data_IF_251375381516
#
_entry.id   IF_251375381516
#
_cell.length_a   1.000
_cell.length_b   1.000
_cell.length_c   1.000
_cell.angle_alpha   90.00
_cell.angle_beta   90.00
_cell.angle_gamma   90.00
#
_symmetry.space_group_name_H-M   'P 1'
#
loop_
_entity.id
_entity.type
_entity.pdbx_description
1 polymer ?
#
# COMPACT_ATOMS: atom_id res chain seq x y z
N UNK A 1 7.44 7.27 -13.51
CA UNK A 1 8.49 6.43 -13.50
C UNK A 1 9.73 7.93 -13.52
N UNK A 2 10.45 7.69 -12.68
CA UNK A 2 11.58 8.59 -12.88
C UNK A 2 13.50 8.32 -12.23
N UNK A 3 14.38 9.12 -12.94
CA UNK A 3 15.51 8.89 -11.85
C UNK A 3 15.69 10.02 -11.16
N UNK A 4 16.49 9.72 -9.74
CA UNK A 4 16.80 10.31 -8.75
C UNK A 4 17.63 11.10 -9.07
N UNK A 5 18.70 12.17 -8.46
CA UNK A 5 19.86 12.66 -8.20
C UNK A 5 21.37 11.68 -8.19
N UNK A 6 20.93 10.46 -7.09
CA UNK A 6 21.52 9.72 -6.54
C UNK A 6 21.93 8.02 -7.64
N UNK A 7 21.32 8.59 -8.91
CA UNK A 7 21.02 7.23 -9.66
C UNK A 7 20.01 6.38 -9.53
N UNK A 8 19.34 6.46 -8.69
CA UNK A 8 17.82 5.15 -8.16
C UNK A 8 16.97 5.15 -8.97
N UNK A 9 16.53 4.79 -9.95
CA UNK A 9 15.68 4.92 -11.04
C UNK A 9 14.06 4.00 -10.04
N UNK A 10 13.13 5.06 -9.86
CA UNK A 10 11.86 4.81 -9.62
C UNK A 10 10.90 4.55 -10.54
N UNK A 11 10.34 3.39 -10.08
CA UNK A 11 8.75 3.08 -10.96
C UNK A 11 7.34 2.45 -10.17
N UNK A 12 6.51 3.20 -9.86
CA UNK A 12 5.34 2.91 -9.20
C UNK A 12 4.48 1.87 -10.44
N UNK A 13 4.39 0.84 -9.92
CA UNK A 13 3.14 0.03 -11.10
C UNK A 13 2.04 -0.05 -9.83
N UNK A 14 0.81 0.90 -10.50
CA UNK A 14 -0.34 0.93 -9.31
C UNK A 14 -1.54 -0.32 -9.89
N UNK A 15 -1.63 -1.38 -10.98
CA UNK A 15 -1.95 -2.02 -11.47
C UNK A 15 -1.34 -3.41 -12.64
N UNK A 16 -2.29 -4.29 -12.39
CA UNK A 16 -1.71 -5.35 -13.50
C UNK A 16 -2.57 -5.71 -14.56
N UNK A 17 -3.40 -4.72 -14.65
CA UNK A 17 -4.87 -4.81 -15.08
C UNK A 17 -4.72 -3.93 -16.63
N UNK A 18 -4.67 -4.65 -17.58
CA UNK A 18 -4.28 -4.26 -19.00
C UNK A 18 -3.68 -5.08 -19.74
N UNK A 19 -3.64 -4.97 -21.26
CA UNK A 19 -3.45 -5.68 -22.53
C UNK A 19 -1.58 -5.52 -22.58
N UNK A 20 -1.14 -4.73 -21.82
CA UNK A 20 0.36 -3.97 -22.28
C UNK A 20 1.33 -3.66 -21.28
N UNK A 21 0.83 -4.16 -19.92
CA UNK A 21 2.12 -3.74 -18.58
C UNK A 21 3.33 -3.85 -18.62
N UNK A 22 3.08 -5.28 -19.09
CA UNK A 22 4.42 -5.79 -18.65
C UNK A 22 5.35 -4.89 -20.05
N UNK A 23 5.10 -4.57 -21.33
CA UNK A 23 5.49 -3.76 -22.23
C UNK A 23 5.97 -2.02 -21.62
N UNK A 24 5.36 -1.63 -21.11
CA UNK A 24 5.02 -0.53 -20.39
C UNK A 24 6.17 -0.34 -19.71
N UNK A 25 6.32 -1.57 -19.16
CA UNK A 25 7.08 -1.46 -17.94
C UNK A 25 8.27 -1.60 -18.71
N UNK A 26 8.87 -2.40 -19.36
CA UNK A 26 9.59 -2.72 -19.99
C UNK A 26 10.16 -1.62 -20.74
N UNK A 27 10.12 -0.89 -21.28
CA UNK A 27 9.62 0.55 -21.46
C UNK A 27 10.29 1.82 -20.65
N UNK A 28 9.53 1.83 -20.04
CA UNK A 28 10.02 2.82 -18.76
C UNK A 28 11.23 2.00 -18.43
N UNK A 29 11.62 0.89 -17.47
CA UNK A 29 12.51 0.38 -17.10
C UNK A 29 13.97 0.53 -18.05
N UNK A 30 13.90 0.40 -19.34
CA UNK A 30 14.75 0.95 -20.53
C UNK A 30 15.31 2.05 -20.17
N UNK A 31 14.26 2.79 -20.50
CA UNK A 31 14.32 4.64 -20.23
C UNK A 31 15.03 5.02 -19.00
N UNK A 32 14.73 4.23 -17.71
CA UNK A 32 15.73 4.76 -16.81
C UNK A 32 17.18 3.95 -16.87
N UNK A 33 17.24 3.00 -17.81
CA UNK A 33 18.40 2.44 -17.75
C UNK A 33 19.44 3.64 -18.67
N UNK A 34 18.81 4.01 -19.72
CA UNK A 34 19.45 5.30 -20.95
C UNK A 34 19.73 6.36 -20.33
N UNK A 35 19.28 6.42 -18.90
CA UNK A 35 19.20 7.99 -18.32
C UNK A 35 20.35 7.62 -17.37
N UNK A 36 21.48 6.33 -17.27
CA UNK A 36 21.85 6.49 -15.87
C UNK A 36 21.98 5.59 -15.27
N UNK A 37 20.42 5.00 -14.88
CA UNK A 37 19.97 4.80 -13.88
C UNK A 37 20.94 3.33 -13.27
N UNK A 38 21.46 3.45 -11.80
CA UNK A 38 22.24 2.09 -11.16
C UNK A 38 21.59 1.33 -10.25
N UNK A 39 20.50 1.62 -9.91
CA UNK A 39 19.73 0.73 -8.89
C UNK A 39 18.31 1.12 -9.10
N UNK A 40 17.50 0.36 -8.78
CA UNK A 40 16.12 0.19 -8.88
C UNK A 40 15.13 0.10 -8.22
N UNK A 41 14.15 1.12 -7.98
CA UNK A 41 13.05 0.82 -7.03
C UNK A 41 11.85 0.46 -7.70
N UNK A 42 11.16 -0.56 -7.17
CA UNK A 42 9.64 -1.26 -7.61
C UNK A 42 8.78 -1.22 -6.88
N UNK A 43 7.92 -0.03 -7.07
CA UNK A 43 6.67 0.38 -5.76
C UNK A 43 5.39 -0.49 -6.62
N UNK A 44 4.84 -1.38 -5.80
CA UNK A 44 3.93 -1.98 -5.61
C UNK A 44 3.12 -1.72 -4.27
N UNK A 45 3.24 -0.77 -3.49
CA UNK A 45 2.07 -0.45 -2.10
C UNK A 45 1.09 0.20 -3.18
N UNK A 46 -0.22 -0.65 -2.49
CA UNK A 46 -1.64 -0.52 -2.93
C UNK A 46 -1.79 -1.01 -4.34
N UNK A 47 -1.22 -1.64 -4.96
CA UNK A 47 -1.24 -2.71 -6.04
C UNK A 47 -2.47 -4.00 -5.70
N UNK A 48 -3.52 -3.43 -6.20
CA UNK A 48 -4.20 -5.48 -5.75
C UNK A 48 -4.11 -6.12 -6.80
N UNK A 49 -3.09 -5.96 -7.65
CA UNK A 49 -2.98 -7.30 -8.68
C UNK A 49 -3.59 -6.82 -10.10
N UNK A 50 -3.70 -7.97 -10.69
CA UNK A 50 -4.51 -7.98 -12.27
C UNK A 50 -4.39 -9.42 -12.57
N UNK A 51 -3.63 -9.00 -13.94
CA UNK A 51 -3.15 -10.42 -14.86
C UNK A 51 -1.79 -11.24 -14.32
N UNK A 52 -2.14 -12.47 -14.37
CA UNK A 52 -0.94 -13.31 -13.75
C UNK A 52 0.73 -13.32 -14.74
N UNK A 53 -0.41 -13.17 -16.23
CA UNK A 53 0.83 -13.49 -17.58
C UNK A 53 1.35 -12.21 -17.84
N UNK A 54 1.31 -10.65 -16.81
CA UNK A 54 1.81 -9.56 -16.82
C UNK A 54 2.60 -9.87 -15.75
N UNK A 55 2.44 -10.70 -14.33
CA UNK A 55 3.75 -10.32 -12.87
C UNK A 55 4.62 -11.10 -14.08
N UNK A 56 4.35 -12.35 -14.86
CA UNK A 56 5.58 -13.56 -15.31
C UNK A 56 6.00 -12.96 -16.24
N UNK A 57 5.68 -12.40 -17.24
CA UNK A 57 6.68 -11.30 -18.36
C UNK A 57 7.58 -10.60 -17.38
N UNK A 58 6.90 -9.49 -16.38
CA UNK A 58 7.99 -8.43 -15.29
C UNK A 58 9.15 -9.44 -14.86
N UNK A 59 8.94 -10.03 -14.30
CA UNK A 59 9.56 -11.41 -13.60
C UNK A 59 10.68 -11.72 -14.77
N UNK A 60 10.37 -12.14 -15.46
CA UNK A 60 10.90 -12.31 -16.71
C UNK A 60 12.26 -11.39 -16.98
N UNK A 61 12.03 -10.43 -16.83
CA UNK A 61 12.60 -9.36 -17.28
C UNK A 61 14.00 -8.88 -16.36
N UNK A 62 14.36 -9.75 -15.11
CA UNK A 62 15.34 -9.57 -13.98
C UNK A 62 15.99 -10.90 -14.06
N UNK A 63 15.19 -12.29 -14.51
CA UNK A 63 16.10 -13.75 -13.95
C UNK A 63 16.06 -14.29 -14.89
N UNK A 64 16.59 -15.34 -15.10
CA UNK A 64 17.39 -15.94 -16.20
C UNK A 64 16.20 -16.95 -16.84
N UNK A 65 16.20 -17.69 -17.88
CA UNK A 65 15.15 -18.29 -19.02
C UNK A 65 15.01 -19.65 -18.05
N UNK A 66 14.20 -20.17 -18.78
CA UNK A 66 13.50 -21.54 -17.66
C UNK A 66 13.47 -21.83 -16.26
N UNK A 67 13.40 -20.49 -15.57
CA UNK A 67 12.79 -20.74 -14.35
C UNK A 67 11.14 -20.85 -14.15
N UNK A 68 10.83 -21.59 -13.26
CA UNK A 68 9.34 -21.31 -12.55
C UNK A 68 9.07 -20.24 -12.20
N UNK A 69 8.18 -19.39 -12.11
CA UNK A 69 7.55 -18.60 -11.75
C UNK A 69 6.44 -19.00 -10.77
N UNK A 70 5.44 -19.39 -11.20
CA UNK A 70 4.62 -19.57 -10.55
C UNK A 70 3.50 -20.87 -11.22
N UNK A 71 3.19 -22.01 -10.36
CA UNK A 71 2.63 -22.77 -10.70
C UNK A 71 1.11 -22.98 -9.74
N UNK A 72 -0.01 -23.21 -11.00
CA UNK A 72 -1.45 -23.24 -10.29
C UNK A 72 -1.81 -24.80 -10.12
N UNK A 73 -2.53 -24.91 -9.19
CA UNK A 73 -3.29 -26.35 -8.29
C UNK A 73 -4.64 -25.94 -7.78
N UNK A 74 -5.50 -26.80 -8.80
CA UNK A 74 -6.72 -26.90 -8.76
C UNK A 74 -7.26 -28.16 -8.51
N UNK A 75 -8.48 -28.47 -8.62
CA UNK A 75 -9.21 -29.82 -8.69
C UNK A 75 -9.33 -30.44 -10.07
N UNK A 76 -9.52 -29.40 -11.27
CA UNK A 76 -9.34 -30.33 -12.43
C UNK A 76 -7.91 -30.10 -12.74
N UNK A 77 -7.57 -30.96 -13.73
CA UNK A 77 -6.51 -30.53 -14.24
C UNK A 77 -5.89 -29.88 -15.11
N UNK A 78 -6.60 -29.33 -15.84
CA UNK A 78 -6.74 -27.49 -16.67
C UNK A 78 -6.21 -27.30 -15.89
N UNK A 79 -6.53 -26.94 -14.70
CA UNK A 79 -6.36 -25.34 -13.94
C UNK A 79 -4.89 -25.94 -12.89
N UNK A 80 -3.99 -27.40 -13.14
CA UNK A 80 -3.05 -27.43 -12.87
C UNK A 80 -1.66 -26.62 -14.03
N UNK A 81 -1.15 -25.68 -14.27
CA UNK A 81 -0.19 -24.48 -15.16
C UNK A 81 0.83 -24.15 -14.56
N UNK A 82 2.10 -24.54 -14.81
CA UNK A 82 3.10 -24.00 -14.56
C UNK A 82 3.94 -22.73 -15.83
N UNK A 83 3.72 -21.85 -14.94
CA UNK A 83 4.50 -20.76 -15.77
C UNK A 83 6.14 -20.49 -15.74
N UNK A 84 6.38 -20.97 -16.72
CA UNK A 84 8.02 -20.34 -16.95
C UNK A 84 8.53 -19.35 -17.45
N UNK A 85 9.97 -19.11 -17.41
CA UNK A 85 10.36 -17.61 -18.08
C UNK A 85 10.79 -18.15 -19.14
N UNK A 86 10.15 -17.52 -20.48
CA UNK A 86 10.27 -17.98 -21.72
C UNK A 86 11.57 -17.22 -22.64
N UNK A 87 11.72 -15.95 -22.09
CA UNK A 87 12.32 -14.64 -22.67
C UNK A 87 13.87 -14.58 -22.37
N UNK A 88 14.53 -14.04 -22.77
CA UNK A 88 15.83 -13.79 -21.92
C UNK A 88 15.24 -12.65 -21.06
N UNK A 89 16.39 -12.18 -20.50
CA UNK A 89 16.30 -11.20 -18.98
C UNK A 89 16.87 -10.04 -19.65
N UNK A 90 16.31 -9.07 -19.23
CA UNK A 90 16.43 -7.33 -19.70
C UNK A 90 17.78 -7.17 -18.85
N UNK A 91 17.59 -7.57 -17.91
CA UNK A 91 18.72 -7.34 -16.95
C UNK A 91 18.67 -8.26 -15.12
N UNK A 92 19.70 -8.95 -15.39
CA UNK A 92 19.89 -10.02 -13.99
C UNK A 92 21.02 -9.39 -12.93
N UNK A 93 21.52 -8.39 -13.25
CA UNK A 93 22.58 -7.55 -12.05
C UNK A 93 22.22 -6.20 -11.39
N UNK A 94 21.26 -5.66 -11.93
CA UNK A 94 20.84 -4.76 -11.18
C UNK A 94 20.18 -4.54 -9.92
N UNK A 95 21.00 -4.16 -8.58
CA UNK A 95 20.57 -4.19 -7.43
C UNK A 95 18.84 -3.71 -7.55
N UNK A 96 17.98 -4.45 -7.07
CA UNK A 96 16.24 -4.18 -6.84
C UNK A 96 15.68 -4.36 -5.73
N UNK A 97 14.82 -2.92 -5.27
CA UNK A 97 14.32 -2.90 -3.84
C UNK A 97 12.97 -2.99 -4.48
N UNK A 98 12.20 -3.81 -3.69
CA UNK A 98 10.64 -4.17 -4.11
C UNK A 98 9.88 -3.64 -2.76
N UNK A 99 8.95 -2.53 -3.05
CA UNK A 99 7.98 -1.70 -1.50
C UNK A 99 6.61 -2.57 -1.75
N UNK A 100 6.28 -2.42 -0.47
CA UNK A 100 5.01 -3.85 -0.80
C UNK A 100 4.66 -3.04 0.83
N UNK A 101 3.06 -3.10 0.83
CA UNK A 101 2.50 -2.85 1.47
C UNK A 101 0.86 -3.82 1.77
N UNK A 102 0.16 -3.46 3.02
CA UNK A 102 -0.64 -4.33 3.31
C UNK A 102 -2.00 -4.50 1.84
N UNK A 103 -1.69 -3.65 1.05
CA UNK A 103 -2.62 -3.15 -0.02
C UNK A 103 -2.30 -4.47 -1.51
N UNK A 104 -0.69 -4.20 -1.39
CA UNK A 104 -0.07 -5.66 -2.35
C UNK A 104 -0.78 -6.80 -2.32
N UNK A 105 -1.74 -6.98 -3.47
CA UNK A 105 -2.12 -8.47 -3.20
C UNK A 105 -1.77 -9.12 -4.90
N UNK A 106 -2.06 -10.58 -4.87
CA UNK A 106 -2.60 -10.77 -6.08
C UNK A 106 -1.27 -11.24 -7.18
N UNK A 107 -1.30 -10.70 -8.32
CA UNK A 107 -0.47 -10.67 -9.45
C UNK A 107 0.73 -9.57 -8.65
N UNK A 108 0.72 -8.60 -7.65
CA UNK A 108 1.63 -7.86 -7.47
C UNK A 108 2.49 -8.71 -6.24
N UNK A 109 1.62 -9.61 -5.31
CA UNK A 109 2.36 -10.70 -4.68
C UNK A 109 2.88 -11.66 -5.48
N UNK A 110 2.67 -12.47 -6.64
CA UNK A 110 3.56 -12.94 -7.68
C UNK A 110 4.64 -12.60 -8.02
N UNK A 111 4.65 -11.41 -8.65
CA UNK A 111 6.20 -10.52 -8.86
C UNK A 111 6.69 -10.13 -7.74
N UNK A 112 6.72 -9.55 -6.31
CA UNK A 112 7.42 -9.25 -5.17
C UNK A 112 8.40 -10.89 -5.02
N UNK A 113 6.85 -11.98 -4.29
CA UNK A 113 7.47 -13.03 -3.81
C UNK A 113 8.52 -14.01 -5.06
N UNK A 114 8.19 -13.82 -6.14
CA UNK A 114 9.12 -14.75 -6.89
C UNK A 114 10.44 -14.32 -7.36
N UNK A 115 10.48 -12.38 -6.88
CA UNK A 115 11.89 -11.89 -6.79
C UNK A 115 12.27 -12.03 -5.57
N UNK A 116 11.76 -12.25 -4.25
CA UNK A 116 12.39 -12.91 -3.25
C UNK A 116 12.64 -14.04 -3.15
N UNK A 117 11.74 -14.93 -3.70
CA UNK A 117 12.22 -16.23 -3.83
C UNK A 117 13.25 -16.67 -4.49
N UNK A 118 13.53 -16.19 -5.90
CA UNK A 118 14.47 -16.45 -6.69
C UNK A 118 15.84 -15.49 -6.18
N UNK A 119 15.93 -14.92 -4.84
CA UNK A 119 16.81 -13.94 -4.52
C UNK A 119 17.22 -12.72 -5.12
N UNK A 120 16.11 -12.15 -5.76
CA UNK A 120 16.61 -11.22 -7.11
C UNK A 120 16.56 -9.77 -6.73
N UNK A 121 15.56 -9.78 -5.79
CA UNK A 121 15.33 -8.20 -5.10
C UNK A 121 15.17 -8.13 -3.56
N UNK A 122 15.38 -7.43 -2.79
CA UNK A 122 15.14 -6.80 -1.40
C UNK A 122 13.54 -6.94 -1.54
N UNK A 123 12.78 -7.28 -0.75
CA UNK A 123 11.36 -6.82 -0.56
C UNK A 123 11.51 -5.80 0.86
N UNK A 124 10.96 -4.81 0.72
CA UNK A 124 11.01 -3.27 1.75
C UNK A 124 9.33 -2.74 1.93
N UNK A 125 8.69 -3.16 3.58
CA UNK A 125 7.47 -2.38 3.65
C UNK A 125 7.23 -3.23 4.81
N UNK A 126 5.34 -3.49 4.27
CA UNK A 126 4.96 -4.36 5.64
C UNK A 126 4.58 -5.58 4.70
N UNK A 127 3.75 -6.54 5.82
CA UNK A 127 3.30 -7.57 5.08
C UNK A 127 2.51 -7.67 3.88
N UNK A 128 2.49 -8.13 2.59
CA UNK A 128 1.20 -7.89 1.86
C UNK A 128 -0.09 -8.70 2.30
N UNK A 129 -1.23 -8.53 0.92
CA UNK A 129 -2.47 -8.75 2.00
C UNK A 129 -2.65 -10.26 1.76
N UNK A 130 -2.01 -11.05 0.88
CA UNK A 130 -1.76 -13.14 1.07
C UNK A 130 -2.80 -13.22 0.24
N UNK A 131 -2.91 -12.62 -1.49
CA UNK A 131 -4.40 -13.50 -1.81
C UNK A 131 -3.63 -14.30 -3.06
N UNK A 132 -3.64 -15.44 -2.45
CA UNK A 132 -2.50 -17.15 -3.18
C UNK A 132 -3.84 -17.69 -4.33
N UNK A 133 -5.12 -17.19 -4.28
CA UNK A 133 -6.31 -18.17 -5.27
C UNK A 133 -6.17 -17.06 -6.45
N UNK A 134 -6.49 -18.04 -7.44
CA UNK A 134 -6.91 -18.02 -8.90
C UNK A 134 -8.58 -18.32 -8.63
N UNK A 135 -8.92 -17.28 -9.74
CA UNK A 135 -10.04 -17.31 -9.86
C UNK A 135 -10.29 -16.55 -11.54
N UNK A 136 -10.97 -17.30 -12.67
CA UNK A 136 -12.02 -17.35 -13.94
C UNK A 136 -12.94 -16.07 -13.82
N UNK A 137 -12.66 -15.07 -14.25
CA UNK A 137 -13.67 -14.29 -14.04
C UNK A 137 -14.96 -14.12 -14.83
N UNK A 138 -14.73 -15.24 -16.19
CA UNK A 138 -15.61 -14.70 -17.49
C UNK A 138 -16.46 -16.21 -17.40
N UNK A 139 -16.52 -17.18 -16.99
CA UNK A 139 -17.47 -17.74 -17.10
C UNK A 139 -18.75 -17.51 -17.52
N UNK A 140 -19.28 -17.28 -18.75
CA UNK A 140 -20.62 -16.36 -19.31
C UNK A 140 -21.87 -17.46 -19.35
N UNK A 141 -22.94 -16.89 -18.59
CA UNK A 141 -23.69 -17.59 -17.68
C UNK A 141 -25.15 -17.16 -19.00
N UNK A 142 -26.43 -17.57 -18.97
CA UNK A 142 -27.55 -16.81 -19.92
C UNK A 142 -27.99 -15.61 -19.71
N UNK A 143 -28.76 -14.58 -19.80
CA UNK A 143 -28.54 -13.01 -19.62
C UNK A 143 -27.66 -12.36 -19.42
N UNK A 144 -26.56 -12.45 -19.87
CA UNK A 144 -25.48 -11.58 -20.09
C UNK A 144 -24.71 -11.06 -18.81
N UNK A 145 -25.00 -12.66 -17.85
CA UNK A 145 -24.05 -12.66 -16.85
C UNK A 145 -22.90 -13.27 -17.08
N UNK A 146 -22.50 -12.88 -15.88
CA UNK A 146 -20.61 -13.69 -15.65
C UNK A 146 -20.75 -14.43 -13.94
N UNK A 147 -20.13 -15.65 -14.31
CA UNK A 147 -19.82 -15.98 -13.07
C UNK A 147 -18.34 -15.84 -13.06
N UNK A 148 -17.95 -15.70 -11.93
CA UNK A 148 -16.41 -15.67 -10.99
C UNK A 148 -16.18 -16.25 -9.88
N UNK A 149 -15.87 -17.32 -10.38
CA UNK A 149 -15.41 -18.78 -9.43
C UNK A 149 -13.46 -19.07 -9.81
N UNK A 150 -13.68 -19.45 -8.29
CA UNK A 150 -12.35 -19.62 -7.79
C UNK A 150 -12.04 -21.23 -7.68
N UNK A 151 -11.02 -21.03 -8.68
CA UNK A 151 -10.61 -22.57 -8.90
C UNK A 151 -9.56 -23.48 -9.26
N UNK A 152 -8.66 -22.45 -7.69
CA UNK A 152 -7.45 -23.37 -7.80
C UNK A 152 -6.42 -21.98 -6.99
N UNK A 153 -5.68 -22.62 -6.44
CA UNK A 153 -4.41 -21.87 -5.67
C UNK A 153 -3.17 -21.63 -6.56
N UNK A 154 -2.29 -20.64 -6.52
CA UNK A 154 -0.98 -20.61 -6.78
C UNK A 154 0.30 -21.02 -5.56
N UNK A 155 1.19 -21.69 -6.16
CA UNK A 155 2.68 -21.41 -5.08
C UNK A 155 3.30 -20.76 -6.17
N UNK A 156 4.23 -19.80 -5.67
CA UNK A 156 5.43 -19.38 -6.17
C UNK A 156 6.58 -19.78 -6.30
N UNK A 157 8.06 -19.36 -6.46
CA UNK A 157 9.08 -20.24 -7.11
C UNK A 157 9.49 -21.40 -5.64
N UNK A 158 9.71 -20.96 -4.52
CA UNK A 158 10.27 -21.45 -3.41
C UNK A 158 8.81 -23.13 -3.16
N UNK A 159 7.60 -23.07 -3.67
CA UNK A 159 6.60 -23.74 -3.96
C UNK A 159 5.87 -23.40 -2.56
N UNK A 160 5.94 -22.50 -1.98
CA UNK A 160 5.35 -22.16 -0.97
C UNK A 160 3.43 -20.95 -1.38
N UNK A 161 2.81 -21.60 -0.69
CA UNK A 161 1.50 -20.86 -1.01
C UNK A 161 0.74 -19.75 -0.07
N UNK A 162 1.28 -18.42 -0.74
CA UNK A 162 0.47 -16.87 0.12
C UNK A 162 -0.69 -17.12 0.57
N UNK A 163 -1.30 -18.03 0.75
CA UNK A 163 -3.00 -17.72 0.96
C UNK A 163 -3.31 -17.37 2.40
N UNK A 164 -3.30 -16.00 2.52
CA UNK A 164 -3.43 -15.58 3.98
C UNK A 164 -5.56 -15.88 4.43
N UNK A 165 -6.24 -15.57 3.32
CA UNK A 165 -7.68 -15.03 3.83
C UNK A 165 -8.18 -16.73 3.80
N UNK A 166 -9.25 -16.84 5.07
CA UNK A 166 -9.84 -18.01 5.28
C UNK A 166 -11.72 -17.67 4.75
N UNK A 167 -12.04 -18.19 3.83
CA UNK A 167 -13.07 -18.43 3.72
C UNK A 167 -14.36 -18.67 4.41
N UNK A 168 -13.49 -19.80 5.22
CA UNK A 168 -14.75 -20.76 6.02
C UNK A 168 -15.35 -20.03 7.18
N UNK A 169 -14.96 -18.53 7.41
CA UNK A 169 -15.54 -18.26 8.90
C UNK A 169 -15.81 -16.71 8.53
N UNK A 170 -17.14 -16.18 8.44
CA UNK A 170 -17.65 -15.51 9.08
C UNK A 170 -18.51 -14.69 7.95
N UNK A 171 -19.38 -14.04 8.21
CA UNK A 171 -20.63 -13.00 7.33
C UNK A 171 -20.17 -12.40 6.30
N UNK A 172 -19.36 -11.50 6.43
CA UNK A 172 -18.47 -10.63 5.68
C UNK A 172 -17.33 -11.25 4.85
N UNK A 173 -17.13 -12.57 4.68
CA UNK A 173 -16.19 -12.96 3.67
C UNK A 173 -14.34 -12.59 3.54
N UNK A 174 -14.11 -11.73 4.62
CA UNK A 174 -12.94 -10.72 4.24
C UNK A 174 -11.83 -10.58 5.66
N UNK A 175 -12.39 -11.62 6.63
CA UNK A 175 -11.00 -11.84 7.21
C UNK A 175 -9.35 -12.19 6.69
N UNK A 176 -8.77 -11.25 6.91
CA UNK A 176 -7.32 -11.64 6.78
C UNK A 176 -6.89 -12.46 8.10
N UNK A 177 -6.89 -13.70 8.36
CA UNK A 177 -6.37 -14.43 9.51
C UNK A 177 -4.74 -13.93 9.33
N UNK A 178 -4.21 -13.61 10.40
CA UNK A 178 -2.57 -13.33 10.53
C UNK A 178 -2.31 -14.87 10.99
N UNK A 179 -1.83 -15.88 9.99
CA UNK A 179 -1.79 -16.96 10.84
C UNK A 179 -0.51 -16.87 11.68
N UNK A 180 -0.23 -17.11 12.76
CA UNK A 180 1.36 -17.22 13.72
C UNK A 180 1.92 -17.89 13.14
N UNK A 181 3.25 -17.46 12.19
CA UNK A 181 4.53 -18.07 12.40
C UNK A 181 4.61 -19.37 12.84
N UNK A 182 4.13 -19.90 13.74
CA UNK A 182 4.59 -21.39 14.51
C UNK A 182 3.59 -22.08 13.87
N UNK A 183 2.48 -21.71 13.28
CA UNK A 183 1.33 -22.37 12.39
C UNK A 183 1.98 -22.65 10.96
N UNK A 184 2.92 -21.68 10.65
CA UNK A 184 3.22 -21.66 8.79
C UNK A 184 3.81 -22.71 8.81
N UNK A 185 4.13 -23.31 7.49
CA UNK A 185 5.56 -24.31 6.79
C UNK A 185 6.67 -22.93 6.41
N UNK A 186 7.75 -23.60 6.96
CA UNK A 186 8.84 -23.06 6.21
C UNK A 186 9.60 -23.97 4.95
N UNK A 187 9.77 -22.65 4.37
CA UNK A 187 10.22 -22.88 2.83
C UNK A 187 11.53 -22.25 2.53
N UNK A 188 12.42 -22.31 1.57
CA UNK A 188 13.60 -21.79 1.06
C UNK A 188 13.54 -20.86 -0.35
N UNK A 189 14.27 -19.67 -0.24
CA UNK A 189 14.39 -19.41 -1.61
C UNK A 189 15.84 -19.67 -1.89
N UNK A 190 16.24 -19.53 -3.67
CA UNK A 190 17.07 -20.15 -4.23
C UNK A 190 18.71 -20.51 -3.27
N UNK A 191 18.95 -19.09 -2.56
CA UNK A 191 19.86 -19.01 -1.64
C UNK A 191 19.80 -19.55 -0.58
N UNK A 192 18.32 -20.23 0.18
CA UNK A 192 18.55 -21.12 1.57
C UNK A 192 17.93 -20.23 2.38
N UNK A 193 17.69 -18.56 2.21
CA UNK A 193 16.95 -17.55 3.03
C UNK A 193 15.61 -18.83 3.74
N UNK A 194 15.10 -18.31 4.89
CA UNK A 194 14.15 -19.02 5.35
C UNK A 194 12.66 -17.82 4.70
N UNK A 195 12.05 -18.63 4.21
CA UNK A 195 10.83 -17.70 4.23
C UNK A 195 9.05 -18.93 4.96
N UNK A 196 7.91 -17.86 4.81
CA UNK A 196 6.70 -19.01 5.09
C UNK A 196 5.78 -18.60 4.36
N UNK A 197 4.73 -19.81 4.38
CA UNK A 197 3.59 -19.43 3.78
C UNK A 197 2.63 -18.74 4.69
N UNK A 198 0.96 -18.75 3.97
CA UNK A 198 -0.29 -18.97 4.36
C UNK A 198 0.06 -17.22 5.84
N UNK A 199 0.59 -16.30 4.89
CA UNK A 199 0.45 -15.15 5.70
C UNK A 199 0.34 -13.92 4.60
N UNK A 200 0.47 -14.23 3.17
CA UNK A 200 0.93 -13.43 1.75
C UNK A 200 2.68 -13.03 1.99
N UNK A 201 3.47 -12.14 1.21
CA UNK A 201 5.00 -11.65 1.70
C UNK A 201 5.29 -11.04 2.71
N UNK A 202 6.02 -11.99 3.34
CA UNK A 202 6.70 -10.84 4.49
C UNK A 202 8.01 -10.48 3.85
N UNK A 203 7.97 -8.79 4.27
CA UNK A 203 9.40 -8.18 3.73
C UNK A 203 10.50 -8.33 4.18
N UNK A 204 11.83 -8.75 3.57
CA UNK A 204 12.92 -9.08 3.82
C UNK A 204 13.11 -7.87 4.95
N UNK A 205 12.78 -6.52 4.70
CA UNK A 205 13.16 -5.43 5.70
C UNK A 205 11.96 -5.20 5.93
N UNK A 206 11.59 -5.29 7.21
CA UNK A 206 10.14 -4.51 7.80
C UNK A 206 10.01 -3.26 7.99
N UNK A 207 9.22 -2.09 7.09
CA UNK A 207 9.14 -0.77 7.75
C UNK A 207 8.09 -0.62 8.54
N UNK A 208 7.91 0.09 9.63
CA UNK A 208 6.78 0.53 10.33
C UNK A 208 5.71 1.56 9.66
N UNK A 209 4.58 1.13 9.28
CA UNK A 209 3.76 2.41 8.98
C UNK A 209 3.67 3.39 9.63
N UNK A 210 3.72 4.65 8.87
CA UNK A 210 3.84 5.90 10.22
C UNK A 210 1.92 5.62 9.89
N UNK A 211 2.05 5.76 11.27
CA UNK A 211 0.81 6.24 11.95
C UNK A 211 -0.01 7.94 11.74
N UNK A 212 -0.70 7.59 10.62
CA UNK A 212 -1.23 8.78 9.65
C UNK A 212 -2.21 9.26 11.16
N UNK A 213 -2.36 10.20 11.69
CA UNK A 213 -3.22 11.00 12.67
C UNK A 213 -4.99 11.20 12.27
N UNK A 214 -5.61 11.04 13.36
CA UNK A 214 -6.97 11.18 12.68
C UNK A 214 -7.24 12.22 12.12
N UNK A 215 -6.94 13.91 12.66
CA UNK A 215 -6.91 15.22 12.59
C UNK A 215 -6.51 15.24 10.89
N UNK A 216 -5.05 14.47 11.07
CA UNK A 216 -4.61 14.30 9.09
C UNK A 216 -5.70 13.60 8.29
N UNK A 217 -6.23 12.45 8.80
CA UNK A 217 -6.68 11.29 7.55
C UNK A 217 -8.22 12.27 8.00
N UNK A 218 -8.67 13.04 8.50
CA UNK A 218 -9.85 14.20 8.61
C UNK A 218 -10.02 15.02 7.37
N UNK A 219 -8.75 15.82 7.44
CA UNK A 219 -8.40 16.90 6.65
C UNK A 219 -8.50 16.19 5.32
N UNK A 220 -7.81 15.49 5.21
CA UNK A 220 -7.36 14.85 3.59
C UNK A 220 -8.15 13.76 2.95
N UNK A 221 -9.35 13.22 3.96
CA UNK A 221 -10.20 12.45 2.73
C UNK A 221 -11.45 13.61 3.08
N UNK A 222 -11.92 13.68 1.51
CA UNK A 222 -12.88 14.84 1.64
C UNK A 222 -14.64 14.33 1.65
N UNK A 223 -14.51 13.28 1.95
CA UNK A 223 -15.59 12.17 2.15
C UNK A 223 -15.76 12.42 3.96
N UNK A 224 -15.07 13.07 4.96
CA UNK A 224 -15.17 12.77 6.10
C UNK A 224 -15.13 14.50 6.51
N UNK A 225 -14.06 15.69 5.93
CA UNK A 225 -14.02 16.75 6.05
C UNK A 225 -15.73 17.46 5.46
N UNK A 226 -16.36 17.92 6.31
CA UNK A 226 -17.95 18.33 5.65
C UNK A 226 -17.49 19.58 5.67
N UNK A 227 -16.96 20.51 5.83
CA UNK A 227 -16.08 21.50 5.98
C UNK A 227 -15.33 22.05 4.83
N UNK A 228 -14.94 21.17 3.77
CA UNK A 228 -14.22 21.02 2.70
C UNK A 228 -13.14 22.16 2.44
N UNK A 229 -12.29 22.00 3.76
CA UNK A 229 -11.28 23.50 4.20
C UNK A 229 -10.34 23.32 3.58
N UNK A 230 -9.63 21.81 3.96
CA UNK A 230 -8.31 21.76 3.02
C UNK A 230 -8.91 21.63 1.26
N UNK A 231 -9.48 21.33 0.56
CA UNK A 231 -9.68 21.47 -0.93
C UNK A 231 -10.12 23.08 -1.29
N UNK A 232 -10.52 23.95 -0.36
CA UNK A 232 -11.07 25.10 -0.72
C UNK A 232 -9.67 25.73 -0.61
N UNK A 233 -8.74 25.52 0.51
CA UNK A 233 -7.57 26.22 0.81
C UNK A 233 -6.48 25.96 -0.13
N UNK A 234 -6.56 24.97 -0.95
CA UNK A 234 -5.26 24.03 -1.80
C UNK A 234 -5.69 25.25 -3.15
N UNK A 235 -7.34 24.88 -3.78
CA UNK A 235 -8.03 25.31 -4.85
C UNK A 235 -7.22 26.96 -4.76
N UNK A 236 -7.55 27.71 -3.47
CA UNK A 236 -7.06 29.14 -3.47
C UNK A 236 -5.96 28.88 -3.47
N UNK A 237 -4.63 28.81 -2.93
CA UNK A 237 -3.35 28.50 -2.76
C UNK A 237 -2.97 28.33 -4.66
N UNK A 238 -3.40 27.11 -5.49
CA UNK A 238 -3.39 27.44 -6.49
C UNK A 238 -3.75 28.66 -7.54
N UNK A 239 -4.39 29.06 -7.45
CA UNK A 239 -5.36 30.05 -8.09
C UNK A 239 -4.42 31.15 -7.73
N UNK A 240 -3.38 31.59 -6.75
CA UNK A 240 -2.94 32.70 -6.51
C UNK A 240 -1.15 32.38 -6.70
N UNK A 241 -1.00 31.50 -7.14
CA UNK A 241 0.39 30.82 -7.05
C UNK A 241 0.40 30.38 -8.46
N UNK A 242 0.54 30.94 -9.68
CA UNK A 242 0.68 30.17 -11.24
C UNK A 242 1.68 29.67 -11.29
N UNK A 243 2.63 28.99 -10.53
CA UNK A 243 4.09 28.33 -10.92
C UNK A 243 4.62 28.09 -9.42
N UNK A 244 4.62 26.80 -9.01
CA UNK A 244 5.63 26.62 -7.94
C UNK A 244 7.38 25.97 -8.26
N UNK A 245 8.04 25.92 -7.31
CA UNK A 245 9.03 25.40 -7.64
C UNK A 245 9.10 23.93 -7.85
N UNK A 246 10.45 23.40 -7.91
CA UNK A 246 10.00 21.87 -8.50
C UNK A 246 9.71 20.83 -7.51
N UNK A 247 9.18 19.71 -7.91
CA UNK A 247 8.61 19.02 -6.73
C UNK A 247 9.74 18.66 -5.30
N UNK A 248 10.94 18.66 -5.77
CA UNK A 248 12.09 18.56 -5.16
C UNK A 248 12.95 19.41 -3.91
N UNK A 249 12.13 20.91 -4.54
CA UNK A 249 12.73 21.94 -3.31
C UNK A 249 11.41 22.41 -3.06
N UNK A 250 9.65 22.34 -3.42
CA UNK A 250 8.59 22.88 -2.63
C UNK A 250 8.44 22.28 -1.27
N UNK A 251 8.82 23.40 -0.89
CA UNK A 251 7.81 23.26 0.36
C UNK A 251 7.30 25.15 0.90
N UNK A 252 6.25 24.16 1.64
CA UNK A 252 5.12 25.77 2.20
C UNK A 252 5.81 26.19 3.05
N UNK A 253 5.53 27.34 3.07
CA UNK A 253 6.22 28.28 4.37
C UNK A 253 5.23 27.85 5.77
N UNK A 254 5.44 28.58 6.48
CA UNK A 254 5.02 28.37 7.81
C UNK A 254 4.18 29.44 7.79
N UNK A 255 3.91 30.81 7.06
CA UNK A 255 2.81 31.32 6.37
C UNK A 255 1.56 30.88 6.14
N UNK A 256 2.11 30.37 5.24
CA UNK A 256 1.23 29.53 4.74
C UNK A 256 0.35 28.56 5.28
N UNK A 257 0.91 27.52 5.81
CA UNK A 257 0.26 26.63 7.15
C UNK A 257 -0.39 27.67 8.24
N UNK A 258 0.26 28.41 8.56
CA UNK A 258 -0.99 29.64 9.54
C UNK A 258 -2.26 29.95 9.19
N UNK A 259 -1.68 30.71 7.57
CA UNK A 259 -3.33 30.52 6.67
C UNK A 259 -3.97 29.95 6.66
N UNK A 260 -3.50 28.02 6.27
CA UNK A 260 -4.16 26.59 6.45
C UNK A 260 -5.07 26.85 7.72
N UNK A 261 -4.09 26.99 8.62
CA UNK A 261 -4.96 26.78 10.03
C UNK A 261 -5.57 27.91 10.26
N UNK A 262 -5.77 28.68 10.39
CA UNK A 262 -6.87 29.72 10.48
C UNK A 262 -7.76 29.49 9.77
N UNK A 263 -7.90 29.19 8.42
CA UNK A 263 -9.06 28.38 8.01
C UNK A 263 -9.51 27.63 8.03
N UNK A 264 -9.12 26.31 8.51
CA UNK A 264 -9.57 25.15 9.13
C UNK A 264 -10.28 25.19 10.57
N UNK A 265 -10.05 25.91 10.95
CA UNK A 265 -10.94 27.24 12.33
C UNK A 265 -11.71 27.50 12.46
N UNK A 266 -11.56 28.47 11.17
CA UNK A 266 -12.85 29.63 10.53
C UNK A 266 -14.25 28.60 10.21
N UNK A 267 -13.82 27.85 9.81
CA UNK A 267 -14.71 27.22 8.83
C UNK A 267 -15.30 25.90 10.43
N UNK A 268 -14.82 25.70 11.39
CA UNK A 268 -15.51 25.41 12.37
C UNK A 268 -15.20 23.90 12.20
N UNK A 269 -13.89 23.28 11.30
CA UNK A 269 -14.17 21.80 11.45
C UNK A 269 -13.95 21.18 12.71
N UNK A 270 -14.14 19.56 12.56
CA UNK A 270 -14.34 18.87 13.62
C UNK A 270 -14.15 17.33 13.38
N UNK A 271 -13.36 16.51 14.03
CA UNK A 271 -12.61 15.14 13.99
C UNK A 271 -12.90 14.34 15.27
N UNK A 272 -13.36 13.14 15.02
CA UNK A 272 -13.53 12.18 16.31
C UNK A 272 -12.00 12.10 16.34
N UNK A 273 -11.97 12.08 17.53
CA UNK A 273 -10.52 11.05 18.64
C UNK A 273 -10.65 9.79 19.19
N UNK A 274 -9.66 9.36 18.83
CA UNK A 274 -9.80 7.41 19.35
C UNK A 274 -9.49 7.75 21.01
N UNK A 275 -8.96 8.97 21.61
CA UNK A 275 -8.91 9.03 22.94
C UNK A 275 -10.16 9.30 23.66
N UNK A 276 -11.17 10.60 22.98
CA UNK A 276 -12.36 10.38 23.08
C UNK A 276 -13.06 9.42 23.67
N UNK A 277 -12.96 8.40 22.22
CA UNK A 277 -13.49 7.40 22.16
C UNK A 277 -13.51 6.03 23.34
N UNK A 278 -12.14 5.87 23.45
CA UNK A 278 -11.91 5.12 24.91
C UNK A 278 -12.00 5.62 25.88
N UNK A 279 -12.04 7.25 26.20
CA UNK A 279 -12.42 7.55 27.49
C UNK A 279 -13.72 7.46 27.78
N UNK A 280 -14.65 7.49 26.50
CA UNK A 280 -16.13 7.18 26.43
C UNK A 280 -16.26 5.89 27.24
N UNK A 281 -15.70 5.10 26.32
CA UNK A 281 -16.06 3.68 26.78
C UNK A 281 -15.58 3.12 28.22
N UNK A 282 -14.55 4.10 28.74
CA UNK A 282 -13.84 3.95 30.11
C UNK A 282 -14.76 4.07 30.79
N UNK A 283 -15.09 5.43 30.86
CA UNK A 283 -16.73 5.67 31.90
C UNK A 283 -17.71 5.30 31.81
N UNK A 284 -18.22 4.29 30.54
CA UNK A 284 -19.22 3.32 30.87
C UNK A 284 -18.80 1.96 31.35
N UNK A 285 -17.86 1.76 31.53
CA UNK A 285 -17.01 0.07 32.02
C UNK A 285 -17.47 0.59 33.30
N UNK A 286 -16.32 1.67 33.88
CA UNK A 286 -16.38 2.10 35.54
C UNK A 286 -17.93 2.32 36.24
N UNK A 287 -18.92 2.91 35.12
CA UNK A 287 -20.21 3.21 35.98
C UNK A 287 -20.83 1.57 35.69
N UNK A 288 -20.42 1.19 35.11
CA UNK A 288 -21.03 -0.35 35.11
C UNK A 288 -20.69 -1.33 36.47
N UNK A 289 -19.12 -1.03 36.34
CA UNK A 289 -18.34 -1.93 37.78
C UNK A 289 -18.54 -1.24 39.03
N UNK A 290 -19.23 -0.14 38.95
CA UNK A 290 -19.78 0.94 40.33
C UNK A 290 -18.48 1.50 40.84
N UNK A 291 -16.96 1.76 39.75
CA UNK A 291 -16.11 2.26 40.29
C UNK A 291 -16.39 4.01 39.90
N UNK A 292 -17.09 4.27 39.07
CA UNK A 292 -17.00 5.92 38.52
C UNK A 292 -17.03 6.89 39.69
N UNK A 293 -18.35 6.53 40.70
CA UNK A 293 -18.60 7.48 41.55
C UNK A 293 -16.98 8.05 42.56
N UNK A 294 -16.27 6.90 42.87
CA UNK A 294 -15.36 7.01 43.87
C UNK A 294 -13.96 7.46 43.05
N UNK A 295 -14.41 7.41 41.69
CA UNK A 295 -12.92 8.01 40.94
C UNK A 295 -13.40 9.24 39.86
N UNK A 296 -14.48 9.72 40.27
CA UNK A 296 -15.17 10.90 39.74
C UNK A 296 -14.45 12.23 39.28
N UNK A 297 -13.88 12.58 40.16
CA UNK A 297 -13.04 13.69 40.69
C UNK A 297 -12.00 13.81 39.20
N UNK A 298 -11.03 12.14 39.62
CA UNK A 298 -9.90 11.87 38.49
C UNK A 298 -10.85 11.87 36.98
N UNK A 299 -11.78 11.29 36.34
CA UNK A 299 -12.37 11.17 35.40
C UNK A 299 -12.75 12.57 34.91
N UNK A 300 -12.90 13.77 35.97
CA UNK A 300 -13.59 14.85 35.35
C UNK A 300 -12.19 15.80 34.82
N UNK A 301 -11.33 15.33 35.57
CA UNK A 301 -9.58 15.80 35.67
C UNK A 301 -9.22 15.44 34.23
N UNK A 302 -9.46 14.21 34.19
CA UNK A 302 -9.07 13.48 32.70
C UNK A 302 -9.72 13.92 31.33
N UNK A 303 -10.80 14.05 31.77
CA UNK A 303 -11.42 14.59 30.67
C UNK A 303 -11.37 16.25 29.98
N UNK A 304 -11.09 16.89 31.05
CA UNK A 304 -10.56 18.63 31.18
C UNK A 304 -9.11 18.23 30.43
N UNK A 305 -8.27 17.17 31.22
CA UNK A 305 -7.21 17.56 30.24
C UNK A 305 -7.05 16.99 28.34
N UNK A 306 -8.20 16.02 28.36
CA UNK A 306 -8.43 15.45 26.81
C UNK A 306 -9.09 16.42 26.23
N UNK A 307 -9.81 17.29 26.84
CA UNK A 307 -10.31 18.47 26.14
C UNK A 307 -10.01 18.99 24.70
N UNK A 308 -10.99 18.74 23.76
CA UNK A 308 -10.52 19.39 22.55
C UNK A 308 -9.78 20.75 22.61
N UNK A 309 -9.08 20.53 21.64
CA UNK A 309 -7.94 21.72 20.76
C UNK A 309 -7.57 21.49 19.92
N UNK A 310 -8.51 22.40 18.76
CA UNK A 310 -8.06 22.07 17.75
C UNK A 310 -6.47 23.09 16.65
N UNK A 311 -6.27 24.06 17.23
CA UNK A 311 -4.87 24.67 17.65
C UNK A 311 -3.83 23.82 17.76
N UNK A 312 -3.75 23.38 19.29
CA UNK A 312 -2.73 22.51 19.51
C UNK A 312 -2.70 21.61 18.84
N UNK A 313 -3.65 20.64 18.32
CA UNK A 313 -3.70 19.21 17.71
C UNK A 313 -3.24 19.60 16.18
N UNK A 314 -3.33 21.13 15.28
CA UNK A 314 -2.94 21.57 14.40
C UNK A 314 -1.45 21.49 14.43
N UNK A 315 -0.96 21.85 15.48
CA UNK A 315 0.23 22.53 16.03
C UNK A 315 1.29 21.29 16.00
N UNK A 316 1.01 20.53 17.06
CA UNK A 316 1.25 19.26 17.07
C UNK A 316 1.72 18.05 15.99
N UNK A 317 0.47 18.10 14.93
CA UNK A 317 0.58 17.36 13.91
C UNK A 317 1.30 18.22 12.69
N UNK A 318 1.67 19.40 13.00
CA UNK A 318 2.18 20.15 11.57
C UNK A 318 2.57 19.67 10.40
N UNK A 319 4.18 18.79 11.00
CA UNK A 319 4.84 18.07 9.97
C UNK A 319 4.18 17.25 8.79
N UNK A 320 3.12 16.60 9.25
CA UNK A 320 2.53 15.71 8.76
C UNK A 320 1.04 16.25 7.50
N UNK A 321 0.86 16.94 8.28
CA UNK A 321 -0.10 17.44 7.43
C UNK A 321 0.47 18.55 6.34
N UNK A 322 1.46 19.27 6.86
CA UNK A 322 2.13 19.98 5.69
C UNK A 322 2.48 19.33 4.82
N UNK A 323 3.30 18.00 4.86
CA UNK A 323 3.54 17.14 3.96
C UNK A 323 2.58 16.59 2.86
N UNK A 324 1.20 16.19 3.43
CA UNK A 324 0.26 15.96 2.79
C UNK A 324 -0.38 17.05 1.79
N UNK A 325 -0.46 18.03 2.22
CA UNK A 325 -0.55 19.69 1.45
C UNK A 325 -0.06 19.60 0.71
N UNK A 326 1.43 20.02 0.61
CA UNK A 326 2.53 19.62 -0.21
C UNK A 326 2.38 18.83 -1.26
N UNK A 327 2.27 17.31 -1.08
CA UNK A 327 1.87 16.22 -2.09
C UNK A 327 0.54 16.56 -2.66
N UNK A 328 -0.18 16.93 -2.53
CA UNK A 328 -1.42 17.15 -3.30
C UNK A 328 -1.07 18.85 -4.14
N UNK A 329 -0.75 19.58 -3.88
CA UNK A 329 0.10 20.80 -4.39
C UNK A 329 0.93 20.26 -5.62
N UNK A 330 1.77 19.81 -5.21
CA UNK A 330 2.61 18.96 -6.16
C UNK A 330 1.99 18.16 -7.00
N UNK A 331 0.86 17.54 -6.60
CA UNK A 331 -0.07 16.36 -7.42
C UNK A 331 -0.61 17.72 -8.54
N UNK A 332 -1.21 18.74 -8.58
CA UNK A 332 -1.60 19.60 -9.16
C UNK A 332 -1.28 20.20 -10.26
N UNK A 333 0.33 20.40 -10.31
CA UNK A 333 0.96 21.57 -11.01
C UNK A 333 1.98 20.24 -11.28
N UNK A 334 2.43 19.14 -11.69
CA UNK A 334 3.03 18.46 -12.01
C UNK A 334 2.43 16.95 -12.04
N UNK A 335 0.99 16.62 -12.06
CA UNK A 335 0.68 15.95 -12.00
C UNK A 335 1.27 14.65 -10.93
N UNK A 336 1.37 12.74 -11.32
CA UNK A 336 1.93 12.08 -10.92
C UNK A 336 3.37 11.76 -10.96
N UNK A 337 4.10 12.54 -11.81
CA UNK A 337 5.08 13.01 -11.96
C UNK A 337 6.06 13.58 -10.73
N UNK A 338 5.14 14.52 -10.17
CA UNK A 338 5.62 15.29 -9.16
C UNK A 338 5.79 14.08 -7.56
N UNK A 339 4.89 12.94 -7.91
CA UNK A 339 4.91 11.89 -5.99
C UNK A 339 6.19 11.18 -6.42
N UNK A 340 7.01 10.92 -7.80
CA UNK A 340 8.09 10.21 -7.50
C UNK A 340 9.18 11.26 -7.73
#
# INVERSE_FOLDING_TARGET
YGLQPDGVGYLSLTSFTGDDVAKEFRRAFIDLKNQGMKKFVLDLRDNGGGSLSEAVEIVNMFVPKGLTIVETKGKLDRSNQKYVTGKEPVDTEMPIVVLVNGGTASAAEITCGSLQDLDRAVVMGTRTFGKGLVQYPNLSLPYNSNLKLTTGRYNIPSGRCIQAINYKHGDSGRYVEHVPDSLTKVFHTANGREVRDGGGIKPDCEVKSDTIPNIAYYLTASARDSTESTLNWEINYIKNHKTIPSPDTFSLSDADYEDFTNTVIANGFKYDRESGKYFSNLVKVAKFEGYYDDARQEFDALEKKLSHNLSKDLEYNKNIIKQMLEMDIVSAYYYQRGQV
#
